data_IF_313490868148
#
_entry.id   IF_313490868148
#
_cell.length_a   1.000
_cell.length_b   1.000
_cell.length_c   1.000
_cell.angle_alpha   90.00
_cell.angle_beta   90.00
_cell.angle_gamma   90.00
#
_symmetry.space_group_name_H-M   'P 1'
#
loop_
_entity.id
_entity.type
_entity.pdbx_description
1 polymer ?
#
# COMPACT_ATOMS: atom_id res chain seq x y z
N UNK A 1 -0.34 102.89 17.42
CA UNK A 1 0.11 102.19 19.19
C UNK A 1 -0.31 100.96 18.66
N UNK A 2 0.09 99.69 18.34
CA UNK A 2 -1.19 98.70 17.88
C UNK A 2 -0.69 97.24 18.96
N UNK A 3 -2.13 96.58 19.42
CA UNK A 3 -2.31 96.03 20.12
C UNK A 3 -1.53 94.29 20.41
N UNK A 4 -1.64 94.31 21.58
CA UNK A 4 -1.10 93.12 21.69
C UNK A 4 -2.34 91.70 21.35
N UNK A 5 -1.90 90.21 20.62
CA UNK A 5 -2.78 89.16 20.97
C UNK A 5 -1.80 88.42 21.96
N UNK A 6 -3.00 87.98 22.61
CA UNK A 6 -3.11 86.38 23.78
C UNK A 6 -2.89 85.31 23.14
N UNK A 7 -1.50 84.44 23.25
CA UNK A 7 -1.61 82.82 22.79
C UNK A 7 -2.12 82.09 23.78
N UNK A 8 -3.17 81.50 22.99
CA UNK A 8 -4.17 80.20 23.60
C UNK A 8 -3.24 78.84 23.76
N UNK A 9 -2.95 78.28 24.57
CA UNK A 9 -2.53 77.36 24.73
C UNK A 9 -3.13 76.13 24.90
N UNK A 10 -3.53 75.48 23.94
CA UNK A 10 -3.66 74.08 23.68
C UNK A 10 -2.60 72.77 24.12
N UNK A 11 -3.02 72.22 25.01
CA UNK A 11 -2.50 70.74 25.91
C UNK A 11 -2.78 69.74 24.71
N UNK A 12 -2.39 69.24 24.18
CA UNK A 12 -2.36 68.27 23.03
C UNK A 12 -2.09 67.05 24.32
N UNK A 13 -3.55 65.93 24.08
CA UNK A 13 -3.16 65.01 24.70
C UNK A 13 -3.03 63.80 23.78
N UNK A 14 -1.88 63.16 24.19
CA UNK A 14 -1.26 61.72 23.50
C UNK A 14 -2.44 60.68 23.83
N UNK A 15 -2.49 59.77 22.41
CA UNK A 15 -2.90 58.98 22.40
C UNK A 15 -2.13 57.20 23.23
N UNK A 16 -2.59 56.95 23.87
CA UNK A 16 -1.60 55.70 23.86
C UNK A 16 -1.25 54.56 23.35
N UNK A 17 -0.24 54.47 23.21
CA UNK A 17 0.58 53.09 22.64
C UNK A 17 -0.04 51.93 22.83
N UNK A 18 0.02 51.48 21.92
CA UNK A 18 -0.73 49.90 21.89
C UNK A 18 0.27 49.03 22.57
N UNK A 19 0.35 47.97 23.18
CA UNK A 19 1.63 46.92 23.42
C UNK A 19 1.13 46.25 22.20
N UNK A 20 2.38 45.54 21.83
CA UNK A 20 2.81 44.80 20.78
C UNK A 20 2.54 43.39 21.54
N UNK A 21 1.43 42.54 21.09
CA UNK A 21 1.55 41.11 21.80
C UNK A 21 2.89 40.40 20.96
N UNK A 22 3.60 39.86 21.62
CA UNK A 22 4.56 38.60 20.93
C UNK A 22 4.20 37.83 19.91
N UNK A 23 4.80 37.86 18.49
CA UNK A 23 3.80 36.80 17.41
C UNK A 23 4.27 35.80 18.37
N UNK A 24 3.09 34.75 18.09
CA UNK A 24 2.58 33.48 18.36
C UNK A 24 2.98 32.48 16.93
N UNK A 25 4.01 32.27 16.70
CA UNK A 25 4.21 31.61 15.27
C UNK A 25 3.55 30.69 15.29
N UNK A 26 2.55 30.28 14.96
CA UNK A 26 1.69 29.01 14.99
C UNK A 26 2.33 28.36 13.74
N UNK A 27 2.76 27.32 14.22
CA UNK A 27 3.44 26.10 13.06
C UNK A 27 1.73 25.89 12.70
N UNK A 28 1.88 25.50 10.93
CA UNK A 28 1.00 24.80 10.47
C UNK A 28 0.80 23.74 11.14
N UNK A 29 0.19 23.66 11.71
CA UNK A 29 -0.10 21.81 12.58
C UNK A 29 -0.34 20.80 10.88
N UNK A 30 1.14 20.28 11.23
CA UNK A 30 1.57 19.32 9.76
C UNK A 30 0.28 18.51 9.62
N UNK A 31 0.05 18.16 8.87
CA UNK A 31 -1.13 17.44 8.38
C UNK A 31 -0.37 16.24 8.28
N UNK A 32 -0.33 15.10 9.34
CA UNK A 32 -0.13 14.10 9.85
C UNK A 32 -0.87 13.10 8.84
N UNK A 33 -0.60 12.81 7.39
CA UNK A 33 -1.24 12.36 6.45
C UNK A 33 -1.85 10.95 7.31
N UNK A 34 -3.19 11.12 7.36
CA UNK A 34 -4.03 10.42 8.05
C UNK A 34 -3.32 8.63 7.76
N UNK A 35 -3.14 7.81 8.84
CA UNK A 35 -2.61 6.48 8.51
C UNK A 35 -3.47 6.00 7.58
N UNK A 36 -2.60 5.16 6.51
CA UNK A 36 -3.66 4.53 5.67
C UNK A 36 -4.82 3.60 6.06
N UNK A 37 -5.59 3.55 5.59
CA UNK A 37 -6.86 2.92 6.62
C UNK A 37 -6.49 1.32 6.97
N UNK A 38 -5.78 1.44 7.48
CA UNK A 38 -5.38 -0.35 8.20
C UNK A 38 -6.75 -1.05 8.93
N UNK A 39 -7.25 -1.11 7.91
CA UNK A 39 -8.36 -2.64 8.25
C UNK A 39 -8.02 -3.17 9.50
N UNK A 40 -8.78 -3.03 10.56
CA UNK A 40 -8.13 -3.58 11.79
C UNK A 40 -7.19 -3.17 13.05
N UNK A 41 -6.72 -1.84 13.05
CA UNK A 41 -6.17 -1.55 14.33
C UNK A 41 -6.94 -0.15 14.66
N UNK A 42 -7.67 -0.42 15.49
CA UNK A 42 -7.88 1.18 16.31
C UNK A 42 -7.02 1.83 16.27
N UNK A 43 -6.49 2.85 16.39
CA UNK A 43 -5.95 3.74 17.31
C UNK A 43 -5.72 3.81 18.69
N UNK A 44 -4.87 3.11 18.83
CA UNK A 44 -4.24 2.66 20.59
C UNK A 44 -3.34 3.71 20.29
N UNK A 45 -3.31 4.87 20.74
CA UNK A 45 -2.44 5.88 20.96
C UNK A 45 -1.88 5.19 22.49
N UNK A 46 -0.78 4.66 22.48
CA UNK A 46 -0.01 4.34 23.41
C UNK A 46 1.04 5.81 23.51
N UNK A 47 0.32 6.63 24.17
CA UNK A 47 1.30 7.86 24.95
C UNK A 47 2.26 7.08 25.40
N UNK A 48 3.48 6.93 25.33
CA UNK A 48 4.16 6.18 26.15
C UNK A 48 4.66 6.17 27.46
N UNK A 49 4.17 5.00 28.35
CA UNK A 49 3.50 5.07 30.08
C UNK A 49 2.53 5.53 30.63
N UNK A 50 1.38 5.08 29.50
CA UNK A 50 0.46 6.02 29.92
C UNK A 50 -1.47 5.28 29.78
N UNK A 51 -1.63 4.04 31.03
CA UNK A 51 -2.81 3.28 30.86
C UNK A 51 -4.10 4.60 31.27
N UNK A 52 -4.87 4.45 30.47
CA UNK A 52 -5.77 5.48 30.64
C UNK A 52 -7.06 4.65 30.52
N UNK A 53 -7.82 4.87 31.60
CA UNK A 53 -8.71 3.66 32.12
C UNK A 53 -10.48 4.48 31.46
N UNK A 54 -10.90 4.08 30.59
CA UNK A 54 -11.82 4.97 29.71
C UNK A 54 -13.07 4.25 30.46
N UNK A 55 -13.47 4.94 31.95
CA UNK A 55 -15.10 5.00 32.39
C UNK A 55 -15.55 5.72 31.68
N UNK A 56 -17.19 5.34 30.55
CA UNK A 56 -18.18 5.41 30.27
C UNK A 56 -19.19 6.77 31.26
N UNK A 57 -18.49 8.05 30.75
CA UNK A 57 -19.64 9.24 31.08
C UNK A 57 -19.95 9.90 29.86
N UNK A 58 -21.78 9.99 30.40
CA UNK A 58 -22.83 10.19 29.42
C UNK A 58 -22.30 11.18 28.84
N UNK A 59 -21.44 12.68 28.83
CA UNK A 59 -21.11 14.09 28.78
C UNK A 59 -20.10 14.36 27.88
N UNK A 60 -19.54 13.14 27.12
CA UNK A 60 -19.01 13.65 25.59
C UNK A 60 -17.76 14.40 25.47
N UNK A 61 -17.39 14.61 26.71
CA UNK A 61 -15.72 15.70 26.43
C UNK A 61 -14.88 15.19 27.43
N UNK A 62 -14.20 14.40 27.38
CA UNK A 62 -13.00 14.00 28.03
C UNK A 62 -11.88 14.93 28.14
N UNK A 63 -11.92 15.63 28.83
CA UNK A 63 -10.79 16.53 29.07
C UNK A 63 -9.98 16.31 30.20
N UNK A 64 -8.90 14.80 29.76
CA UNK A 64 -7.74 14.23 30.70
C UNK A 64 -7.06 15.37 31.08
N UNK A 65 -6.96 15.76 31.79
CA UNK A 65 -5.97 16.74 32.70
C UNK A 65 -4.64 15.73 32.96
N UNK A 66 -3.59 15.76 31.87
CA UNK A 66 -2.55 15.33 31.62
C UNK A 66 -1.40 15.84 33.34
N UNK A 67 -1.66 15.31 34.42
CA UNK A 67 -0.62 15.63 35.48
C UNK A 67 0.89 15.36 34.99
N UNK A 68 1.74 16.18 34.54
CA UNK A 68 2.88 15.39 34.37
C UNK A 68 3.85 15.16 35.67
N UNK A 69 3.44 13.94 36.47
CA UNK A 69 4.37 13.48 37.87
C UNK A 69 6.03 14.12 37.29
N UNK A 70 6.42 14.58 38.45
CA UNK A 70 8.10 14.68 38.05
C UNK A 70 8.79 13.45 38.20
N UNK A 71 8.73 12.96 36.93
CA UNK A 71 9.45 11.93 36.55
C UNK A 71 11.27 12.14 35.84
N UNK A 72 11.78 12.26 36.91
CA UNK A 72 12.93 12.75 36.14
C UNK A 72 13.59 11.71 34.98
N UNK A 73 14.60 12.82 33.65
CA UNK A 73 15.10 11.81 32.70
C UNK A 73 15.98 10.64 32.80
N UNK A 74 16.27 10.62 33.63
CA UNK A 74 17.59 9.84 34.27
C UNK A 74 16.61 8.56 34.63
N UNK A 75 15.38 8.27 35.08
CA UNK A 75 14.57 7.49 35.76
C UNK A 75 13.95 6.36 34.73
N UNK A 76 13.98 7.06 33.19
CA UNK A 76 13.95 6.20 32.02
C UNK A 76 14.94 5.62 31.43
N UNK A 77 15.38 4.10 32.02
CA UNK A 77 15.79 2.70 31.94
C UNK A 77 15.11 2.82 30.41
N UNK A 78 15.93 3.02 29.33
CA UNK A 78 14.92 2.59 28.09
C UNK A 78 15.44 0.86 28.31
N UNK A 79 14.35 0.10 27.81
CA UNK A 79 14.38 -1.43 28.37
C UNK A 79 15.24 -1.61 27.28
N UNK A 80 16.02 -2.73 27.75
CA UNK A 80 17.30 -3.27 27.35
C UNK A 80 16.83 -4.12 25.33
N UNK A 81 15.66 -3.93 25.27
CA UNK A 81 15.30 -4.60 24.15
C UNK A 81 14.92 -3.91 23.06
N UNK A 82 14.43 -2.65 23.46
CA UNK A 82 14.63 -1.58 22.71
C UNK A 82 15.75 -0.42 21.85
N UNK A 83 17.23 -0.63 21.98
CA UNK A 83 18.22 -0.84 22.08
C UNK A 83 18.68 -1.39 21.00
N UNK A 84 18.54 -1.21 19.72
CA UNK A 84 19.23 -1.38 18.77
C UNK A 84 20.54 -1.40 18.92
N UNK A 85 21.25 -2.80 19.44
CA UNK A 85 22.46 -3.51 19.18
C UNK A 85 22.75 -3.18 17.53
N UNK A 86 23.57 -3.02 17.24
CA UNK A 86 24.20 -3.07 15.89
C UNK A 86 23.86 -3.89 14.84
N UNK A 87 23.82 -5.34 15.48
CA UNK A 87 23.45 -6.89 14.86
C UNK A 87 22.20 -6.56 15.08
N UNK A 88 21.24 -6.44 15.54
CA UNK A 88 19.60 -6.11 15.54
C UNK A 88 19.49 -5.48 14.03
N UNK A 89 20.00 -4.39 13.57
CA UNK A 89 19.66 -3.82 12.16
C UNK A 89 20.11 -4.83 11.01
N UNK A 90 20.98 -6.16 11.05
CA UNK A 90 21.45 -6.62 10.12
C UNK A 90 20.42 -8.27 9.93
N UNK A 91 19.87 -8.67 11.33
CA UNK A 91 19.05 -9.15 11.45
C UNK A 91 17.74 -8.55 10.86
N UNK A 92 16.82 -7.50 10.82
CA UNK A 92 15.91 -6.82 10.16
C UNK A 92 16.20 -7.07 8.55
N UNK A 93 17.23 -6.51 8.17
CA UNK A 93 17.74 -6.93 6.54
C UNK A 93 17.61 -7.91 6.20
N UNK A 94 18.28 -8.66 6.81
CA UNK A 94 18.08 -10.32 6.34
C UNK A 94 16.74 -11.13 6.48
N UNK A 95 15.87 -10.48 7.42
CA UNK A 95 14.66 -10.77 7.41
C UNK A 95 14.03 -10.27 5.71
N UNK A 96 13.64 -8.78 6.11
CA UNK A 96 13.00 -8.06 4.49
C UNK A 96 14.04 -8.74 3.71
N UNK A 97 14.82 -9.08 3.32
CA UNK A 97 15.69 -9.74 1.92
C UNK A 97 15.20 -10.98 1.66
N UNK A 98 15.20 -11.72 2.38
CA UNK A 98 14.81 -13.38 2.70
C UNK A 98 13.05 -13.55 2.57
N UNK A 99 12.38 -12.31 3.04
CA UNK A 99 10.97 -12.06 2.77
C UNK A 99 10.74 -11.66 1.12
N UNK A 100 11.59 -10.74 0.53
CA UNK A 100 11.58 -10.26 -0.64
C UNK A 100 12.08 -11.64 -1.96
N UNK A 101 13.11 -12.72 -1.40
CA UNK A 101 13.05 -13.57 -1.79
C UNK A 101 12.32 -14.25 -2.44
N UNK A 102 11.47 -15.15 -1.07
CA UNK A 102 10.31 -15.80 -0.98
C UNK A 102 9.10 -15.44 -1.97
N UNK A 103 9.22 -13.84 -1.55
CA UNK A 103 8.10 -13.56 -2.60
C UNK A 103 8.43 -12.86 -4.37
N UNK A 104 9.62 -13.05 -4.52
CA UNK A 104 10.35 -12.78 -6.00
C UNK A 104 10.20 -14.37 -7.18
N UNK A 105 10.69 -15.56 -5.95
CA UNK A 105 10.11 -16.58 -6.28
C UNK A 105 8.83 -16.94 -6.73
N UNK A 106 8.07 -17.23 -5.59
CA UNK A 106 6.85 -17.70 -5.97
C UNK A 106 6.15 -16.73 -7.29
N UNK A 107 6.17 -15.41 -7.14
CA UNK A 107 5.72 -14.65 -8.24
C UNK A 107 6.28 -14.86 -9.80
N UNK A 108 7.51 -15.08 -9.95
CA UNK A 108 8.13 -15.84 -10.80
C UNK A 108 7.30 -16.76 -11.61
N UNK A 109 7.31 -18.20 -10.56
CA UNK A 109 6.25 -19.13 -11.29
C UNK A 109 5.29 -18.67 -11.45
N UNK A 110 4.18 -17.93 -10.94
CA UNK A 110 2.88 -17.55 -11.80
C UNK A 110 3.46 -16.82 -12.89
N UNK A 111 3.90 -15.92 -12.77
CA UNK A 111 4.11 -14.72 -14.19
C UNK A 111 4.55 -16.31 -15.62
N UNK A 112 5.79 -17.38 -15.03
CA UNK A 112 5.95 -18.32 -15.95
C UNK A 112 4.78 -18.94 -16.27
N UNK A 113 3.64 -19.05 -15.20
CA UNK A 113 2.38 -20.20 -15.82
C UNK A 113 1.82 -19.52 -16.60
N UNK A 114 1.43 -18.31 -16.34
CA UNK A 114 0.97 -16.94 -17.20
C UNK A 114 1.30 -17.31 -18.36
N UNK A 115 2.58 -17.20 -19.07
CA UNK A 115 2.99 -17.55 -20.07
C UNK A 115 3.04 -18.61 -20.58
N UNK A 116 2.89 -19.59 -20.04
CA UNK A 116 2.82 -21.05 -20.90
C UNK A 116 1.58 -21.28 -21.26
N UNK A 117 0.85 -20.67 -20.12
CA UNK A 117 -0.67 -20.69 -20.37
C UNK A 117 -1.09 -19.98 -21.86
N UNK A 118 -0.72 -18.85 -21.73
CA UNK A 118 -1.21 -18.11 -22.91
C UNK A 118 -0.74 -18.68 -24.08
N UNK A 119 0.75 -18.95 -23.96
CA UNK A 119 1.68 -19.98 -25.26
C UNK A 119 0.70 -21.38 -26.03
N UNK A 120 0.08 -21.93 -24.60
CA UNK A 120 -0.75 -23.38 -24.88
C UNK A 120 -2.10 -22.49 -25.51
N UNK A 121 -2.83 -21.98 -25.12
CA UNK A 121 -4.11 -21.01 -25.80
C UNK A 121 -3.54 -20.19 -26.92
N UNK A 122 -2.39 -19.99 -27.77
CA UNK A 122 -1.96 -19.54 -28.90
C UNK A 122 -1.95 -20.78 -29.62
N UNK A 123 -1.11 -21.49 -29.58
CA UNK A 123 -0.99 -23.08 -30.07
C UNK A 123 -2.00 -23.83 -30.63
N UNK A 124 -2.64 -23.98 -29.84
CA UNK A 124 -3.85 -24.82 -29.88
C UNK A 124 -4.98 -24.52 -30.68
N UNK A 125 -5.14 -22.48 -30.90
CA UNK A 125 -5.93 -21.76 -31.44
C UNK A 125 -5.79 -22.11 -32.83
N UNK A 126 -4.49 -22.82 -33.28
CA UNK A 126 -4.05 -23.00 -35.27
C UNK A 126 -4.06 -24.24 -34.83
N UNK A 127 -4.84 -25.27 -33.95
CA UNK A 127 -4.60 -26.33 -34.39
C UNK A 127 -6.61 -26.98 -34.03
N UNK A 128 -7.28 -26.24 -33.88
CA UNK A 128 -8.73 -25.89 -34.67
C UNK A 128 -9.23 -26.03 -35.70
N UNK A 129 -9.48 -27.24 -36.17
CA UNK A 129 -10.21 -26.91 -37.72
C UNK A 129 -11.19 -26.17 -37.77
N UNK A 130 -10.95 -25.64 -39.21
CA UNK A 130 -11.61 -24.28 -39.53
C UNK A 130 -12.96 -25.01 -39.83
N UNK A 131 -13.24 -26.52 -40.12
CA UNK A 131 -14.43 -27.29 -40.16
C UNK A 131 -15.24 -27.16 -38.78
N UNK A 132 -14.91 -26.79 -38.13
CA UNK A 132 -15.15 -27.28 -36.45
C UNK A 132 -16.89 -25.97 -36.67
N UNK A 133 -17.64 -26.64 -35.66
CA UNK A 133 -18.97 -25.61 -36.41
C UNK A 133 -18.80 -24.25 -35.92
N UNK A 134 -17.89 -24.63 -34.76
CA UNK A 134 -18.20 -23.41 -33.54
C UNK A 134 -16.77 -22.92 -34.05
N UNK A 135 -16.50 -21.45 -33.23
CA UNK A 135 -15.33 -20.37 -33.44
C UNK A 135 -14.64 -20.62 -32.34
N UNK A 136 -14.26 -21.72 -31.84
CA UNK A 136 -13.45 -21.97 -30.51
C UNK A 136 -12.11 -21.60 -30.57
N UNK A 137 -11.72 -21.17 -32.03
CA UNK A 137 -9.96 -21.00 -31.99
C UNK A 137 -10.22 -19.28 -31.69
N UNK A 138 -10.96 -18.44 -32.01
CA UNK A 138 -10.97 -17.18 -31.37
C UNK A 138 -11.24 -16.56 -30.05
N UNK A 139 -11.79 -17.94 -29.58
CA UNK A 139 -11.92 -17.77 -28.06
C UNK A 139 -10.56 -18.44 -27.05
N UNK A 140 -9.76 -19.58 -28.20
CA UNK A 140 -8.45 -19.43 -27.49
C UNK A 140 -7.51 -18.42 -27.85
N UNK A 141 -7.61 -17.98 -28.86
CA UNK A 141 -7.04 -16.44 -28.59
C UNK A 141 -7.16 -15.39 -27.72
N UNK A 142 -8.66 -15.01 -27.92
CA UNK A 142 -8.65 -14.26 -26.94
C UNK A 142 -8.20 -14.37 -25.49
N UNK A 143 -8.62 -15.77 -25.08
CA UNK A 143 -7.79 -16.08 -23.30
C UNK A 143 -6.36 -16.03 -23.33
N UNK A 144 -5.95 -16.56 -24.63
CA UNK A 144 -4.15 -16.27 -24.41
C UNK A 144 -3.75 -15.29 -24.72
N UNK A 145 -4.46 -13.58 -25.07
CA UNK A 145 -3.97 -12.46 -25.07
C UNK A 145 -4.09 -11.86 -23.46
N UNK A 146 -5.28 -12.45 -23.06
CA UNK A 146 -5.71 -11.98 -21.72
C UNK A 146 -4.40 -12.53 -20.48
N UNK A 147 -4.57 -13.99 -20.60
CA UNK A 147 -3.25 -14.40 -19.57
C UNK A 147 -1.73 -13.97 -20.02
N UNK A 148 -1.34 -13.30 -21.79
CA UNK A 148 -0.13 -12.81 -21.53
C UNK A 148 -0.67 -11.03 -20.54
N UNK A 149 -1.38 -10.69 -21.17
CA UNK A 149 -1.46 -9.18 -20.26
C UNK A 149 -1.30 -9.57 -18.64
N UNK A 150 -2.35 -10.56 -18.41
CA UNK A 150 -2.25 -10.45 -16.89
C UNK A 150 -0.96 -10.93 -16.00
N UNK A 151 0.19 -11.30 -16.95
CA UNK A 151 1.07 -11.86 -16.87
C UNK A 151 2.29 -10.66 -16.62
N UNK A 152 2.10 -9.83 -17.99
CA UNK A 152 3.06 -8.67 -17.84
C UNK A 152 2.56 -7.69 -16.61
N UNK A 153 1.34 -7.73 -16.17
CA UNK A 153 1.01 -6.96 -14.87
C UNK A 153 1.16 -7.53 -14.02
N UNK A 154 1.03 -8.55 -13.65
CA UNK A 154 2.00 -9.27 -12.54
C UNK A 154 3.71 -9.12 -12.54
N UNK A 155 4.43 -8.93 -13.38
CA UNK A 155 5.66 -8.37 -13.91
C UNK A 155 5.79 -7.35 -13.45
N UNK A 156 4.80 -6.50 -13.85
CA UNK A 156 4.66 -4.78 -13.46
C UNK A 156 4.58 -4.87 -11.85
N UNK A 157 3.97 -5.49 -10.79
CA UNK A 157 3.75 -6.43 -9.45
C UNK A 157 4.52 -6.23 -9.03
N UNK A 158 5.48 -7.22 -9.54
CA UNK A 158 6.81 -7.31 -8.75
C UNK A 158 7.71 -6.64 -8.57
N UNK A 159 7.94 -5.97 -9.46
CA UNK A 159 8.97 -4.53 -9.02
C UNK A 159 8.55 -3.31 -7.97
N UNK A 160 7.13 -3.18 -8.41
CA UNK A 160 6.23 -2.21 -7.08
C UNK A 160 6.34 -3.47 -6.04
N UNK A 161 6.45 -4.23 -5.93
CA UNK A 161 6.34 -5.13 -4.48
C UNK A 161 7.65 -4.43 -3.96
N UNK A 162 8.71 -5.33 -4.67
CA UNK A 162 10.10 -4.76 -4.26
C UNK A 162 10.10 -3.70 -3.92
N UNK A 163 9.73 -2.64 -4.30
CA UNK A 163 10.34 -0.92 -4.12
C UNK A 163 9.64 -1.30 -2.77
N UNK A 164 7.98 -1.30 -2.56
CA UNK A 164 7.32 -1.46 -1.49
C UNK A 164 8.25 -1.98 -0.21
N UNK A 165 8.69 -3.29 -0.38
CA UNK A 165 8.99 -3.57 1.19
C UNK A 165 10.10 -3.46 1.37
N UNK A 166 10.66 -2.84 0.38
CA UNK A 166 12.16 -1.42 0.72
C UNK A 166 11.84 -0.29 1.45
N UNK A 167 10.25 0.10 0.78
CA UNK A 167 10.14 1.57 1.68
C UNK A 167 9.51 1.38 3.36
N UNK A 168 8.99 -0.53 3.11
CA UNK A 168 8.51 -0.63 4.37
C UNK A 168 9.83 -1.23 5.86
N UNK A 169 11.03 -1.06 5.18
CA UNK A 169 12.62 -1.45 5.58
C UNK A 169 12.60 -0.38 6.40
N UNK A 170 12.42 0.89 5.89
CA UNK A 170 12.76 2.31 6.17
C UNK A 170 11.86 2.71 7.04
N UNK A 171 10.43 2.06 6.77
CA UNK A 171 9.87 2.67 7.88
C UNK A 171 9.80 2.12 9.37
N UNK A 172 10.16 0.66 9.31
CA UNK A 172 10.38 -0.08 10.56
C UNK A 172 11.82 0.41 11.15
N UNK A 173 12.63 1.17 10.64
CA UNK A 173 14.01 1.49 11.36
C UNK A 173 13.63 2.76 11.57
N UNK A 174 13.02 3.87 10.80
CA UNK A 174 12.74 5.00 11.27
C UNK A 174 11.95 4.78 13.07
N UNK A 175 10.86 4.04 12.89
CA UNK A 175 10.21 3.93 14.08
C UNK A 175 11.08 2.89 15.16
N UNK A 176 12.40 2.57 14.83
CA UNK A 176 13.39 2.00 16.27
C UNK A 176 13.90 3.29 16.61
N UNK A 177 14.39 4.46 15.23
CA UNK A 177 15.40 5.28 15.70
C UNK A 177 14.10 6.26 16.99
N UNK A 178 12.97 6.29 16.45
CA UNK A 178 11.81 7.43 17.58
C UNK A 178 12.00 6.28 18.91
N UNK A 179 12.25 5.27 19.12
CA UNK A 179 11.94 4.45 20.53
C UNK A 179 13.30 5.10 20.97
N UNK A 180 14.46 4.83 20.44
CA UNK A 180 15.89 5.66 20.80
C UNK A 180 15.86 7.13 21.10
N UNK A 181 14.84 8.01 20.81
CA UNK A 181 15.00 9.53 20.65
C UNK A 181 16.11 9.96 19.86
N UNK A 182 16.25 9.24 18.62
CA UNK A 182 17.62 9.42 17.41
C UNK A 182 16.58 10.04 16.78
N UNK A 183 15.67 11.55 17.08
CA UNK A 183 14.77 11.90 16.32
C UNK A 183 15.33 12.42 14.64
N UNK A 184 16.22 13.05 14.41
CA UNK A 184 17.06 13.41 13.22
C UNK A 184 17.09 12.50 12.35
N UNK A 185 17.29 10.57 12.89
CA UNK A 185 17.82 10.02 11.93
C UNK A 185 16.12 9.27 11.27
N UNK A 186 15.34 9.27 12.93
CA UNK A 186 13.93 8.85 12.33
C UNK A 186 13.22 9.73 11.54
N UNK A 187 13.35 11.16 10.73
CA UNK A 187 12.86 12.21 10.04
C UNK A 187 13.63 12.13 8.93
N UNK A 188 14.85 11.14 8.85
CA UNK A 188 15.66 11.29 7.16
C UNK A 188 15.17 9.61 7.02
N UNK A 189 14.75 8.63 7.72
CA UNK A 189 14.17 7.95 7.43
C UNK A 189 13.26 7.67 7.04
N UNK A 190 11.88 8.06 7.35
CA UNK A 190 10.35 8.71 7.23
C UNK A 190 10.42 9.33 6.05
N UNK A 191 11.06 10.05 5.61
CA UNK A 191 11.35 11.11 4.16
C UNK A 191 11.17 9.93 3.36
N UNK A 192 12.39 9.06 3.37
CA UNK A 192 12.87 8.06 2.57
C UNK A 192 11.63 7.07 1.95
N UNK A 193 11.35 6.46 2.65
CA UNK A 193 9.92 5.87 3.31
C UNK A 193 8.88 6.63 2.42
N UNK A 194 8.51 7.49 2.57
CA UNK A 194 7.27 8.45 2.36
C UNK A 194 7.59 8.93 0.69
N UNK A 195 8.49 9.17 0.54
CA UNK A 195 9.32 9.65 -1.00
C UNK A 195 9.09 8.14 -1.92
N UNK A 196 9.66 7.11 -1.17
CA UNK A 196 9.30 5.39 -2.04
C UNK A 196 7.71 4.62 -2.15
N UNK A 197 7.31 5.04 -1.04
CA UNK A 197 5.93 5.21 -0.97
C UNK A 197 4.97 5.39 -1.67
N UNK A 198 5.47 7.04 -2.05
CA UNK A 198 4.28 7.87 -2.93
C UNK A 198 4.32 7.31 -4.04
N UNK A 199 6.03 7.20 -4.49
CA UNK A 199 6.05 6.86 -6.27
C UNK A 199 5.58 5.38 -6.44
N UNK A 200 5.80 4.31 -5.22
CA UNK A 200 4.83 3.40 -5.80
C UNK A 200 4.05 2.87 -5.84
N UNK A 201 2.96 4.03 -4.78
CA UNK A 201 1.51 3.92 -4.87
C UNK A 201 0.76 4.37 -6.43
N UNK A 202 1.69 5.63 -6.99
CA UNK A 202 1.40 6.25 -8.35
C UNK A 202 1.74 4.76 -9.32
N UNK A 203 3.11 3.62 -9.67
CA UNK A 203 3.33 3.01 -10.01
C UNK A 203 2.33 1.66 -10.51
N UNK A 204 1.54 1.12 -8.69
CA UNK A 204 0.62 0.65 -8.72
C UNK A 204 -0.42 0.70 -9.07
N UNK A 205 -1.14 2.21 -9.55
CA UNK A 205 -2.57 2.22 -10.19
C UNK A 205 -2.85 1.70 -11.47
N UNK A 206 -2.30 1.70 -12.79
CA UNK A 206 -2.03 1.69 -13.64
C UNK A 206 -1.89 0.34 -13.98
N UNK A 207 -1.24 -0.46 -13.25
CA UNK A 207 -1.07 -2.20 -13.46
C UNK A 207 -2.34 -2.82 -12.55
N UNK A 208 -2.87 -2.03 -11.31
CA UNK A 208 -4.23 -2.90 -11.19
C UNK A 208 -5.70 -2.47 -11.89
N UNK A 209 -5.37 -1.40 -12.31
CA UNK A 209 -6.54 -0.98 -13.58
C UNK A 209 -6.44 -1.96 -14.71
N UNK A 210 -5.33 -2.22 -15.12
CA UNK A 210 -5.42 -3.55 -16.45
C UNK A 210 -5.37 -4.66 -16.01
N UNK A 211 -5.38 -5.00 -14.54
CA UNK A 211 -5.35 -6.44 -14.35
C UNK A 211 -6.44 -6.46 -13.76
N UNK A 212 -7.67 -5.89 -13.14
CA UNK A 212 -8.90 -5.89 -13.13
C UNK A 212 -9.87 -5.64 -14.17
N UNK A 213 -9.45 -4.76 -15.02
CA UNK A 213 -10.50 -5.11 -16.41
C UNK A 213 -9.77 -6.53 -17.07
N UNK A 214 -9.28 -6.93 -17.36
CA UNK A 214 -8.28 -8.09 -17.79
C UNK A 214 -8.63 -9.67 -17.42
N UNK A 215 -9.26 -9.43 -15.92
CA UNK A 215 -9.50 -10.30 -15.12
C UNK A 215 -11.18 -10.73 -15.60
N UNK A 216 -11.80 -9.68 -15.51
CA UNK A 216 -12.95 -9.41 -15.60
C UNK A 216 -13.61 -9.76 -17.27
N UNK A 217 -12.92 -9.08 -18.04
CA UNK A 217 -12.68 -9.82 -19.32
C UNK A 217 -12.61 -10.94 -19.95
N UNK A 218 -11.77 -11.70 -19.02
CA UNK A 218 -10.87 -13.10 -19.12
C UNK A 218 -12.31 -13.91 -18.55
N UNK A 219 -12.58 -13.60 -17.64
CA UNK A 219 -14.24 -13.99 -16.94
C UNK A 219 -15.18 -14.60 -17.65
N UNK A 220 -15.42 -13.10 -18.90
CA UNK A 220 -16.24 -13.05 -19.54
C UNK A 220 -16.18 -14.31 -20.90
N UNK A 221 -14.97 -13.96 -21.20
CA UNK A 221 -14.49 -15.11 -21.97
C UNK A 221 -14.62 -16.36 -22.49
N UNK A 222 -14.06 -16.68 -20.81
CA UNK A 222 -14.39 -17.88 -20.41
C UNK A 222 -15.75 -18.40 -20.11
N UNK A 223 -16.67 -17.69 -19.98
CA UNK A 223 -17.92 -18.23 -20.00
C UNK A 223 -17.93 -18.54 -21.48
N UNK A 224 -17.86 -17.25 -21.84
CA UNK A 224 -18.43 -17.80 -23.41
C UNK A 224 -17.44 -19.24 -24.20
N UNK A 225 -16.48 -18.92 -24.18
CA UNK A 225 -16.13 -20.33 -24.05
C UNK A 225 -16.35 -21.46 -23.99
N UNK A 226 -16.76 -21.46 -22.47
CA UNK A 226 -17.47 -22.94 -21.77
C UNK A 226 -18.86 -22.95 -22.31
N UNK A 227 -19.50 -22.22 -23.11
CA UNK A 227 -20.86 -22.13 -23.81
C UNK A 227 -20.47 -22.82 -25.19
N UNK A 228 -19.14 -22.48 -25.77
CA UNK A 228 -19.16 -22.46 -27.46
C UNK A 228 -18.43 -24.16 -27.16
N UNK A 229 -18.04 -24.52 -26.12
CA UNK A 229 -17.59 -25.65 -25.53
C UNK A 229 -18.67 -26.90 -25.57
N UNK A 230 -19.40 -26.53 -25.24
CA UNK A 230 -20.84 -27.21 -24.73
C UNK A 230 -22.17 -27.45 -26.03
N UNK A 231 -21.54 -26.32 -27.06
CA UNK A 231 -22.16 -26.59 -28.62
C UNK A 231 -21.47 -27.54 -29.35
N UNK A 232 -20.49 -27.31 -28.93
CA UNK A 232 -19.54 -28.19 -30.00
C UNK A 232 -19.37 -29.50 -30.71
N UNK A 233 -19.59 -30.18 -31.23
CA UNK A 233 -19.71 -32.12 -31.68
C UNK A 233 -18.53 -32.48 -31.42
N UNK A 234 -18.01 -33.01 -30.88
CA UNK A 234 -16.83 -33.96 -30.61
C UNK A 234 -16.39 -34.68 -32.05
N UNK A 235 -17.42 -35.26 -32.83
CA UNK A 235 -16.96 -35.53 -33.78
C UNK A 235 -16.02 -34.95 -35.02
N UNK A 236 -16.44 -33.43 -34.58
CA UNK A 236 -16.34 -32.33 -36.19
C UNK A 236 -14.94 -31.89 -35.33
N UNK A 237 -15.13 -31.22 -33.87
CA UNK A 237 -14.25 -30.34 -33.21
C UNK A 237 -12.71 -31.44 -32.54
N UNK A 238 -12.97 -32.77 -32.78
CA UNK A 238 -11.83 -33.79 -32.40
C UNK A 238 -11.39 -33.24 -30.78
N UNK A 239 -9.97 -32.99 -30.94
CA UNK A 239 -9.59 -33.02 -29.39
C UNK A 239 -9.42 -31.46 -28.82
N UNK A 240 -9.61 -30.84 -29.57
CA UNK A 240 -10.05 -29.36 -29.54
C UNK A 240 -10.58 -29.22 -28.15
N UNK A 241 -12.03 -29.73 -27.47
CA UNK A 241 -12.72 -29.35 -26.15
C UNK A 241 -12.01 -30.07 -25.38
N UNK A 242 -11.28 -31.21 -25.24
CA UNK A 242 -10.43 -31.59 -23.93
C UNK A 242 -9.87 -30.86 -23.19
N UNK A 243 -9.04 -30.00 -24.99
CA UNK A 243 -7.75 -29.57 -24.64
C UNK A 243 -8.34 -27.90 -23.81
N UNK A 244 -9.01 -27.20 -24.25
CA UNK A 244 -9.83 -26.14 -23.71
C UNK A 244 -10.28 -26.46 -22.35
N UNK A 245 -10.90 -27.69 -21.91
CA UNK A 245 -11.20 -27.80 -20.58
C UNK A 245 -9.85 -28.02 -19.66
N UNK A 246 -8.74 -28.20 -20.07
CA UNK A 246 -7.54 -28.83 -19.56
C UNK A 246 -7.00 -27.48 -19.44
N UNK A 247 -6.77 -26.88 -19.97
CA UNK A 247 -6.67 -25.39 -19.94
C UNK A 247 -7.09 -24.77 -18.93
N UNK A 248 -8.51 -24.16 -19.24
CA UNK A 248 -9.37 -24.15 -18.16
C UNK A 248 -9.05 -24.14 -16.54
N UNK A 249 -8.67 -25.86 -16.48
CA UNK A 249 -8.27 -26.24 -15.32
C UNK A 249 -7.39 -25.51 -15.02
N UNK A 250 -6.12 -25.56 -15.52
CA UNK A 250 -4.95 -24.88 -15.20
C UNK A 250 -4.61 -23.53 -15.05
N UNK A 251 -5.40 -22.62 -15.88
CA UNK A 251 -5.55 -21.66 -15.33
C UNK A 251 -6.61 -21.11 -14.50
N UNK A 252 -7.49 -21.62 -14.15
CA UNK A 252 -7.87 -21.91 -12.97
C UNK A 252 -7.38 -22.67 -11.53
N UNK A 253 -6.80 -23.22 -11.34
CA UNK A 253 -5.72 -23.76 -10.43
C UNK A 253 -4.44 -22.07 -10.04
N UNK A 254 -4.27 -21.92 -11.74
CA UNK A 254 -3.33 -20.51 -11.44
C UNK A 254 -4.24 -19.37 -10.63
N UNK A 255 -5.22 -19.10 -11.16
CA UNK A 255 -5.68 -18.42 -10.25
C UNK A 255 -6.21 -18.28 -9.05
N UNK A 256 -6.81 -19.33 -8.36
CA UNK A 256 -6.43 -20.20 -7.09
C UNK A 256 -5.63 -19.69 -6.38
N UNK A 257 -4.17 -20.36 -7.03
CA UNK A 257 -3.10 -20.33 -6.03
C UNK A 257 -2.42 -18.80 -6.16
N UNK A 258 -2.69 -18.09 -6.89
CA UNK A 258 -2.38 -16.16 -6.95
C UNK A 258 -3.44 -15.27 -5.83
N UNK A 259 -4.49 -16.16 -5.45
CA UNK A 259 -5.61 -15.26 -4.79
C UNK A 259 -4.97 -15.74 -3.16
N UNK A 260 -4.42 -17.27 -3.02
CA UNK A 260 -3.75 -17.46 -1.72
C UNK A 260 -2.83 -16.70 -1.50
N UNK A 261 -1.95 -16.42 -2.36
CA UNK A 261 -0.48 -15.43 -2.37
C UNK A 261 -0.83 -14.31 -1.84
N UNK A 262 -1.71 -14.26 -2.16
CA UNK A 262 -2.55 -12.68 -2.10
C UNK A 262 -3.13 -12.59 -0.70
N UNK A 263 -3.36 -13.25 0.04
CA UNK A 263 -4.32 -13.70 1.40
C UNK A 263 -3.53 -13.74 2.29
N UNK A 264 -2.14 -14.65 2.52
CA UNK A 264 -0.98 -14.26 2.93
C UNK A 264 0.13 -13.13 3.27
N UNK A 265 0.50 -12.66 2.14
CA UNK A 265 0.55 -10.96 2.28
C UNK A 265 -0.22 -10.26 2.99
N UNK A 266 -1.37 -10.03 3.12
CA UNK A 266 -2.39 -9.36 3.54
C UNK A 266 -2.10 -9.86 5.34
N UNK A 267 -1.87 -10.76 5.65
CA UNK A 267 -1.73 -11.62 7.34
C UNK A 267 -0.19 -11.05 7.42
N UNK A 268 0.60 -11.21 6.69
CA UNK A 268 1.88 -10.56 7.21
C UNK A 268 2.35 -9.37 7.11
N UNK A 269 1.55 -8.49 6.50
CA UNK A 269 1.05 -6.92 7.08
C UNK A 269 0.61 -6.30 8.21
N UNK A 270 0.09 -7.46 9.17
CA UNK A 270 -0.20 -7.48 10.59
C UNK A 270 0.26 -7.11 11.70
#
# INVERSE_FOLDING_TARGET
>A
MQAGGARNARQQRQPARPQAMPNRVVLPARQRLLPMPTFGRQPVQVVTGQVVDVGPDMEGVVQGRIERGPWHESDLEIPHDLRLERGNTGLLATKYKNLGRTLLLNSLIIIVLYFVTSAGYFYFSKEVPRTCNVKLGSSFVWLGVCQAALGLTMTCFLGVAHHMLWALYHGEIAERYRLQCREEEAESEESDYESQASRARWCLVIPRLIHSFMTVLSILIWIHGVYLAMLARDEVCGRSVEVFWLLAFITFITTCYSSVDSSGRSAVSL
#
